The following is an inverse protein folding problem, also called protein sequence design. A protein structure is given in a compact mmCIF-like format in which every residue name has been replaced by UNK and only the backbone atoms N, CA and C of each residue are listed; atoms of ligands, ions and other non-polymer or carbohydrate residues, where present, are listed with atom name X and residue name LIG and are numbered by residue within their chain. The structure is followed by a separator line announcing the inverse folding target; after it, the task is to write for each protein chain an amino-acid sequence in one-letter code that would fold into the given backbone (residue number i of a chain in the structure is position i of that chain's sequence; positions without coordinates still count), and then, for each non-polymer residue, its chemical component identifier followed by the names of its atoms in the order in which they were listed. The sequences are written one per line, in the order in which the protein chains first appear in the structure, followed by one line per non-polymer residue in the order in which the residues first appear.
data_IF_186282113874
#
_entry.id   IF_186282113874
#
_cell.length_a   1.000
_cell.length_b   1.000
_cell.length_c   1.000
_cell.angle_alpha   90.00
_cell.angle_beta   90.00
_cell.angle_gamma   90.00
#
_symmetry.space_group_name_H-M   'P 1'
#
loop_
_entity.id
_entity.type
_entity.pdbx_description
1 polymer ?
#
# COMPACT_ATOMS: atom_id res chain seq x y z
N UNK A 1 19.90 -8.53 -5.81
CA UNK A 1 18.45 -8.69 -7.33
C UNK A 1 18.67 -7.09 -7.42
N UNK A 2 18.55 -6.87 -8.69
CA UNK A 2 18.70 -6.02 -9.97
C UNK A 2 16.88 -6.19 -10.39
N UNK A 3 16.34 -5.14 -9.84
CA UNK A 3 14.94 -5.12 -10.29
C UNK A 3 15.39 -4.05 -11.71
N UNK A 4 14.13 -4.29 -12.63
CA UNK A 4 14.22 -4.25 -13.84
C UNK A 4 13.46 -2.70 -14.05
N UNK A 5 12.71 -1.92 -13.52
CA UNK A 5 12.00 -0.95 -13.76
C UNK A 5 12.47 -0.49 -12.51
N UNK A 6 12.06 -0.72 -11.08
CA UNK A 6 12.42 -0.15 -9.79
C UNK A 6 14.01 0.77 -9.51
N UNK A 7 13.40 1.75 -9.82
CA UNK A 7 15.07 2.54 -9.15
C UNK A 7 15.35 2.80 -7.79
N UNK A 8 16.03 2.08 -6.94
CA UNK A 8 16.54 2.23 -5.59
C UNK A 8 17.24 3.34 -5.35
N UNK A 9 16.41 4.08 -4.42
CA UNK A 9 16.83 5.30 -3.89
C UNK A 9 18.14 5.62 -3.59
N UNK A 10 19.10 6.76 -4.19
CA UNK A 10 20.46 6.65 -2.50
C UNK A 10 20.36 7.24 -1.64
N UNK A 11 20.78 6.53 -0.74
CA UNK A 11 21.43 6.91 0.67
C UNK A 11 20.23 6.36 1.43
N UNK A 12 19.17 5.56 0.99
CA UNK A 12 18.18 4.64 1.73
C UNK A 12 18.78 3.18 2.35
N UNK A 13 18.34 2.68 3.59
CA UNK A 13 18.96 1.28 4.01
C UNK A 13 17.72 0.72 4.29
N UNK A 14 17.43 0.00 4.36
CA UNK A 14 16.56 -1.31 4.36
C UNK A 14 15.87 -1.15 5.91
N UNK A 15 14.43 -1.55 6.06
CA UNK A 15 13.65 -1.66 7.22
C UNK A 15 14.00 -3.39 7.43
N UNK A 16 14.42 -4.40 8.40
CA UNK A 16 14.78 -5.50 9.12
C UNK A 16 13.90 -6.19 9.80
N UNK A 17 13.34 -7.28 9.78
CA UNK A 17 12.62 -7.88 10.61
C UNK A 17 13.76 -8.72 11.26
N UNK A 18 13.52 -8.50 12.48
CA UNK A 18 14.33 -9.46 14.04
C UNK A 18 13.48 -11.09 14.22
N UNK A 19 14.19 -12.15 14.56
CA UNK A 19 13.66 -12.81 14.87
C UNK A 19 12.26 -12.90 15.77
N UNK A 20 12.55 -12.38 16.66
CA UNK A 20 10.99 -11.68 17.60
C UNK A 20 9.82 -10.85 16.62
N UNK A 21 9.85 -10.85 15.43
CA UNK A 21 9.23 -9.92 14.75
C UNK A 21 9.15 -8.26 14.95
N UNK A 22 9.87 -7.90 15.94
CA UNK A 22 10.22 -6.59 15.73
C UNK A 22 11.01 -5.88 14.68
N UNK A 23 10.83 -4.60 14.41
CA UNK A 23 11.32 -3.98 13.30
C UNK A 23 12.34 -2.85 13.34
N UNK A 24 14.25 -3.28 12.91
CA UNK A 24 15.09 -2.44 13.18
C UNK A 24 14.62 -1.84 11.99
N UNK A 25 14.40 -0.43 12.22
CA UNK A 25 13.93 1.13 11.50
C UNK A 25 15.59 1.75 11.22
N UNK A 26 15.97 2.49 10.34
CA UNK A 26 17.16 2.93 9.92
C UNK A 26 16.20 4.75 10.19
N UNK A 27 17.36 5.48 10.36
CA UNK A 27 17.26 7.00 10.32
C UNK A 27 16.38 7.14 9.00
N UNK A 28 16.84 6.81 7.95
CA UNK A 28 16.56 6.92 6.33
C UNK A 28 16.11 5.39 5.80
N UNK A 29 14.65 4.92 5.88
CA UNK A 29 14.65 3.78 5.89
C UNK A 29 13.87 4.44 4.29
N UNK A 30 14.17 2.99 3.50
CA UNK A 30 13.74 3.19 2.42
C UNK A 30 11.85 2.33 2.80
N UNK A 31 11.28 3.33 1.76
CA UNK A 31 10.05 3.32 2.18
C UNK A 31 8.87 3.06 0.44
N UNK A 32 8.50 1.33 0.14
CA UNK A 32 8.23 1.60 -0.78
C UNK A 32 6.66 1.92 -1.44
N UNK A 33 6.46 2.42 -2.43
CA UNK A 33 5.32 3.24 -2.50
C UNK A 33 4.74 3.04 -3.81
N UNK A 34 3.16 2.98 -4.53
CA UNK A 34 2.45 2.81 -5.27
C UNK A 34 1.44 4.21 -5.61
N UNK A 35 2.16 4.69 -6.66
CA UNK A 35 1.24 5.80 -6.98
C UNK A 35 -0.17 5.97 -7.05
N UNK A 36 -0.74 4.71 -7.23
CA UNK A 36 -2.02 4.11 -7.54
C UNK A 36 -3.00 4.65 -9.15
N UNK A 37 -3.90 4.01 -9.37
CA UNK A 37 -5.01 4.79 -10.85
C UNK A 37 -5.62 5.82 -10.36
N UNK A 38 -6.06 6.93 -11.27
CA UNK A 38 -7.24 7.52 -11.16
C UNK A 38 -6.57 8.95 -10.40
N UNK A 39 -6.83 9.21 -9.06
CA UNK A 39 -7.24 10.14 -8.03
C UNK A 39 -5.50 9.69 -7.48
N UNK A 40 -5.08 8.90 -7.56
CA UNK A 40 -3.61 8.28 -7.07
C UNK A 40 -2.26 9.36 -7.49
N UNK A 41 -2.85 10.00 -8.75
CA UNK A 41 -1.44 11.36 -9.16
C UNK A 41 -1.94 12.38 -8.17
N UNK A 42 -3.18 12.59 -7.36
CA UNK A 42 -3.11 13.79 -7.05
C UNK A 42 -2.89 14.01 -6.02
N UNK A 43 -3.23 12.58 -5.05
CA UNK A 43 -3.49 12.15 -3.46
C UNK A 43 -1.98 11.57 -3.10
N UNK A 44 -0.76 10.75 -3.95
CA UNK A 44 -0.15 10.01 -3.21
C UNK A 44 1.05 11.44 -3.15
N UNK A 45 1.31 12.06 -4.67
CA UNK A 45 2.45 13.70 -3.76
C UNK A 45 2.40 14.34 -2.96
N UNK A 46 1.00 14.43 -2.99
CA UNK A 46 0.87 15.04 -1.50
C UNK A 46 1.01 14.58 -0.05
N UNK A 47 0.65 13.19 0.29
CA UNK A 47 1.04 12.49 1.16
C UNK A 47 2.20 12.15 1.47
N UNK A 48 2.98 12.15 0.56
CA UNK A 48 4.68 12.38 0.44
C UNK A 48 4.95 13.54 1.33
N UNK A 49 4.81 14.92 0.39
CA UNK A 49 4.97 15.98 0.94
C UNK A 49 4.63 16.39 2.06
N UNK A 50 3.47 15.90 2.87
CA UNK A 50 2.67 15.90 4.41
C UNK A 50 3.52 15.36 5.02
N UNK A 51 4.07 13.79 4.85
CA UNK A 51 5.07 12.87 5.45
C UNK A 51 6.02 13.60 6.01
N UNK A 52 7.04 14.01 4.36
CA UNK A 52 8.59 14.26 4.87
C UNK A 52 8.29 16.03 5.87
N UNK A 53 7.42 17.02 5.59
CA UNK A 53 7.04 17.49 6.48
C UNK A 53 7.06 17.03 7.70
N UNK A 54 6.36 16.36 8.01
CA UNK A 54 6.35 16.08 9.28
C UNK A 54 7.43 15.19 9.70
N UNK A 55 8.03 14.81 9.26
CA UNK A 55 9.25 14.42 9.60
C UNK A 55 10.47 15.38 10.28
N UNK A 56 10.36 16.07 9.04
CA UNK A 56 11.24 17.41 9.31
C UNK A 56 11.50 18.17 10.25
N UNK A 57 9.64 18.27 10.86
CA UNK A 57 9.62 18.88 12.10
C UNK A 57 9.47 18.04 13.19
N UNK A 58 9.17 16.70 13.05
CA UNK A 58 9.65 16.28 14.36
C UNK A 58 11.10 15.88 15.03
N UNK A 59 12.03 15.65 13.69
CA UNK A 59 13.56 15.03 13.87
C UNK A 59 14.15 16.08 12.91
N UNK A 60 14.23 17.41 12.89
CA UNK A 60 14.70 18.07 12.06
C UNK A 60 15.42 17.33 10.64
N UNK A 61 16.93 17.21 10.70
CA UNK A 61 17.73 16.71 9.69
C UNK A 61 17.80 15.36 9.76
N UNK A 62 17.63 14.64 11.40
CA UNK A 62 18.13 13.39 11.23
C UNK A 62 17.27 12.35 10.96
N UNK A 63 16.40 12.46 10.67
CA UNK A 63 15.17 11.32 10.15
C UNK A 63 14.51 11.60 8.36
N UNK A 64 14.86 10.70 7.70
CA UNK A 64 14.01 11.35 6.35
C UNK A 64 13.40 9.63 5.81
N UNK A 65 12.58 9.96 5.35
CA UNK A 65 12.50 8.94 4.09
C UNK A 65 13.05 9.02 2.70
N UNK A 66 13.63 7.57 2.37
CA UNK A 66 14.33 7.07 1.21
C UNK A 66 12.41 6.41 -0.01
N UNK A 67 11.75 7.13 -0.41
CA UNK A 67 10.95 7.32 -1.52
C UNK A 67 11.28 6.02 -2.46
N UNK A 68 10.89 4.92 -2.88
CA UNK A 68 11.09 3.75 -3.71
C UNK A 68 9.82 3.52 -4.77
N UNK A 69 9.26 4.04 -5.70
CA UNK A 69 8.63 3.94 -6.68
C UNK A 69 8.64 2.31 -6.54
N UNK A 70 7.20 1.95 -7.04
CA UNK A 70 6.62 0.59 -7.34
C UNK A 70 6.08 0.62 -7.89
N UNK A 71 5.23 -0.85 -8.85
CA UNK A 71 4.29 -0.01 -10.10
C UNK A 71 3.47 -1.18 -9.82
N UNK A 72 2.25 -0.70 -9.94
CA UNK A 72 1.07 -1.71 -9.86
C UNK A 72 -0.30 -1.03 -10.77
N UNK A 73 -1.36 -1.52 -11.43
CA UNK A 73 -2.21 -1.00 -11.95
C UNK A 73 -1.83 0.03 -13.74
N UNK A 74 -2.62 0.82 -13.81
CA UNK A 74 -2.46 1.56 -15.22
C UNK A 74 -1.16 2.08 -15.18
N UNK A 75 -0.42 2.29 -14.71
CA UNK A 75 0.67 2.52 -14.12
C UNK A 75 1.93 1.72 -14.59
N UNK A 76 2.08 0.19 -13.66
CA UNK A 76 2.33 -0.58 -14.17
C UNK A 76 2.22 -0.90 -15.67
N UNK A 77 0.80 -0.98 -16.40
CA UNK A 77 0.46 -1.80 -17.71
C UNK A 77 1.67 -0.72 -18.79
N UNK A 78 1.54 0.73 -18.29
CA UNK A 78 2.31 2.02 -18.85
C UNK A 78 3.99 1.48 -19.07
N UNK A 79 4.57 1.04 -17.98
CA UNK A 79 6.23 0.88 -17.49
C UNK A 79 6.36 -0.51 -18.25
N UNK A 80 5.47 -1.52 -17.87
CA UNK A 80 6.19 -3.00 -18.30
C UNK A 80 5.15 -3.31 -19.72
N UNK A 81 4.16 -2.46 -20.18
CA UNK A 81 3.56 -2.90 -21.62
C UNK A 81 3.22 -4.45 -21.13
N UNK A 82 2.00 -4.78 -22.22
CA UNK A 82 0.97 -5.96 -21.96
C UNK A 82 0.14 -5.89 -20.84
N UNK A 83 -0.33 -7.09 -20.26
CA UNK A 83 -1.43 -7.00 -19.64
C UNK A 83 -0.60 -6.96 -17.91
N UNK A 84 0.76 -6.55 -17.73
CA UNK A 84 1.48 -7.02 -16.79
C UNK A 84 0.95 -5.50 -15.40
N UNK A 85 -0.45 -5.58 -14.74
CA UNK A 85 -1.12 -4.80 -14.06
C UNK A 85 -0.19 -5.39 -12.39
N UNK A 86 0.32 -6.19 -12.78
CA UNK A 86 1.04 -6.19 -10.76
C UNK A 86 2.28 -7.45 -11.56
N UNK A 87 3.96 -6.12 -11.79
CA UNK A 87 4.72 -6.98 -12.01
C UNK A 87 5.53 -8.04 -10.82
N UNK A 88 5.82 -8.94 -10.83
CA UNK A 88 6.35 -9.89 -9.96
C UNK A 88 7.62 -9.15 -8.94
N UNK A 89 8.35 -8.41 -9.24
CA UNK A 89 9.01 -7.41 -8.41
C UNK A 89 8.70 -6.37 -7.96
N UNK A 90 7.53 -5.87 -8.26
CA UNK A 90 6.24 -4.94 -6.87
C UNK A 90 6.15 -5.87 -5.65
N UNK A 91 6.04 -7.22 -5.91
CA UNK A 91 5.61 -7.98 -4.75
C UNK A 91 7.03 -8.32 -3.92
N UNK A 92 7.89 -8.50 -4.74
CA UNK A 92 9.18 -9.17 -4.40
C UNK A 92 9.91 -7.96 -3.45
N UNK A 93 9.70 -6.57 -3.88
CA UNK A 93 10.26 -5.24 -3.30
C UNK A 93 9.30 -5.16 -2.20
N UNK A 94 7.73 -5.17 -2.01
CA UNK A 94 7.18 -4.56 -1.32
C UNK A 94 7.78 -5.80 0.02
N UNK A 95 7.44 -7.33 -0.16
CA UNK A 95 8.10 -8.04 0.49
C UNK A 95 9.28 -7.81 1.34
N UNK A 96 10.27 -7.66 0.53
CA UNK A 96 11.85 -7.02 0.67
C UNK A 96 12.13 -5.93 1.58
N UNK A 97 11.39 -4.90 1.46
CA UNK A 97 10.93 -3.87 2.23
C UNK A 97 10.69 -3.86 3.52
N UNK A 98 9.52 -4.67 3.54
CA UNK A 98 8.92 -4.90 5.26
C UNK A 98 7.41 -3.72 4.84
N UNK A 99 7.73 -2.32 4.61
CA UNK A 99 7.10 -1.55 4.69
C UNK A 99 6.47 -1.03 3.28
N UNK A 100 5.42 -1.07 2.83
CA UNK A 100 4.76 -0.39 1.98
C UNK A 100 3.86 0.74 1.80
N UNK A 101 3.08 1.64 0.93
CA UNK A 101 1.69 2.37 1.18
C UNK A 101 1.61 2.31 -0.22
N UNK A 102 0.13 2.77 -0.21
CA UNK A 102 -0.61 2.83 -2.11
C UNK A 102 -1.64 3.61 -2.21
N UNK A 103 -1.72 4.35 -3.31
CA UNK A 103 -2.84 4.99 -3.59
C UNK A 103 -4.18 4.07 -4.01
N UNK A 104 -4.73 4.37 -4.65
CA UNK A 104 -6.22 3.44 -4.96
C UNK A 104 -5.50 2.65 -6.49
N UNK A 105 -6.12 1.02 -6.66
CA UNK A 105 -5.87 0.70 -7.48
C UNK A 105 -6.99 0.03 -8.36
N UNK A 106 -7.39 0.50 -9.92
CA UNK A 106 -8.80 -0.02 -10.58
C UNK A 106 -8.71 -1.26 -10.48
N UNK A 107 -9.90 -1.78 -10.49
CA UNK A 107 -9.85 -3.37 -11.37
C UNK A 107 -10.96 -3.16 -12.41
N UNK A 108 -9.97 -3.84 -13.06
CA UNK A 108 -11.17 -3.74 -14.21
C UNK A 108 -12.40 -5.08 -14.20
N UNK A 109 -13.74 -4.37 -14.37
CA UNK A 109 -14.89 -5.25 -14.25
C UNK A 109 -15.13 -6.25 -15.63
N UNK A 110 -15.01 -7.02 -15.40
CA UNK A 110 -15.69 -8.12 -16.35
C UNK A 110 -14.35 -8.70 -17.05
N UNK A 111 -12.87 -8.49 -17.43
CA UNK A 111 -12.26 -8.93 -17.84
C UNK A 111 -11.32 -10.15 -17.47
N UNK A 112 -11.81 -10.82 -16.04
CA UNK A 112 -11.31 -11.70 -15.26
C UNK A 112 -9.85 -11.91 -14.70
N UNK A 113 -9.87 -11.13 -14.58
CA UNK A 113 -8.61 -10.25 -13.35
C UNK A 113 -8.76 -10.07 -12.02
N UNK A 114 -8.87 -11.13 -11.12
CA UNK A 114 -8.76 -11.00 -9.85
C UNK A 114 -8.31 -9.70 -9.15
N UNK A 115 -9.02 -9.05 -8.42
CA UNK A 115 -8.82 -7.65 -7.90
C UNK A 115 -7.42 -7.34 -7.27
N UNK A 116 -6.31 -6.33 -8.11
CA UNK A 116 -5.26 -6.39 -7.22
C UNK A 116 -4.89 -5.92 -6.12
N UNK A 117 -6.33 -5.42 -5.61
CA UNK A 117 -5.88 -5.05 -4.07
C UNK A 117 -6.33 -6.36 -3.19
N UNK A 118 -6.90 -7.24 -3.47
CA UNK A 118 -7.28 -8.70 -3.30
C UNK A 118 -6.05 -9.77 -3.22
N UNK A 119 -5.04 -9.50 -4.71
CA UNK A 119 -4.21 -10.21 -4.66
C UNK A 119 -2.96 -9.49 -4.38
N UNK A 120 -2.54 -8.53 -4.23
CA UNK A 120 -1.73 -7.78 -2.83
C UNK A 120 -1.53 -8.57 -1.62
N UNK A 121 -2.94 -8.97 -1.61
CA UNK A 121 -3.35 -9.05 0.13
C UNK A 121 -2.88 -10.43 0.54
N UNK A 122 -3.46 -11.53 -0.33
CA UNK A 122 -3.52 -13.14 -0.71
C UNK A 122 -1.40 -13.27 -0.61
N UNK A 123 -1.23 -12.87 -1.76
CA UNK A 123 0.28 -13.15 -2.25
C UNK A 123 1.18 -12.78 -0.91
N UNK A 124 0.88 -11.48 -0.13
CA UNK A 124 2.00 -10.93 0.63
C UNK A 124 1.36 -11.62 2.06
N UNK A 125 0.40 -12.58 2.46
CA UNK A 125 -0.59 -12.82 3.10
C UNK A 125 -0.67 -11.65 4.46
N UNK A 126 -1.02 -10.96 4.05
CA UNK A 126 -1.69 -9.58 5.22
C UNK A 126 -2.64 -10.00 5.75
N UNK A 127 -2.99 -10.98 6.48
CA UNK A 127 -4.34 -11.00 6.68
C UNK A 127 -5.10 -10.54 7.93
N UNK A 128 -4.66 -9.34 8.46
CA UNK A 128 -4.85 -8.63 8.96
C UNK A 128 -5.59 -7.28 8.15
N UNK A 129 -6.68 -6.98 7.96
CA UNK A 129 -7.12 -5.47 7.69
C UNK A 129 -7.77 -4.78 8.80
N UNK A 130 -6.90 -3.83 9.31
CA UNK A 130 -6.84 -3.16 10.07
C UNK A 130 -7.26 -1.39 9.61
N UNK A 131 -8.45 -1.34 10.40
CA UNK A 131 -9.16 -0.17 10.04
C UNK A 131 -9.57 0.37 11.32
N UNK A 132 -9.18 1.61 11.76
CA UNK A 132 -9.36 2.79 12.74
C UNK A 132 -10.49 3.54 12.26
N UNK A 133 -11.63 3.93 13.08
CA UNK A 133 -12.72 4.67 12.85
C UNK A 133 -13.00 5.60 13.72
N UNK A 134 -11.87 7.07 14.14
CA UNK A 134 -12.54 8.25 14.71
C UNK A 134 -13.15 9.10 13.73
N UNK A 135 -13.85 10.04 14.88
CA UNK A 135 -14.39 11.29 14.31
C UNK A 135 -13.35 12.16 14.59
N UNK A 136 -13.04 13.32 13.54
CA UNK A 136 -12.50 13.99 13.68
C UNK A 136 -13.33 16.03 13.83
N UNK A 137 -12.79 16.36 14.66
CA UNK A 137 -14.07 17.25 14.71
C UNK A 137 -14.38 18.49 13.76
N UNK A 138 -15.15 18.95 13.26
CA UNK A 138 -15.54 19.75 12.36
C UNK A 138 -16.07 19.25 11.47
N UNK A 139 -15.54 17.80 11.01
CA UNK A 139 -15.93 17.11 9.35
C UNK A 139 -17.57 16.92 10.02
N UNK A 140 -18.45 17.12 8.52
CA UNK A 140 -19.77 16.95 8.46
C UNK A 140 -20.18 15.55 8.86
N UNK A 141 -21.27 14.91 9.21
CA UNK A 141 -21.70 13.92 9.51
C UNK A 141 -22.87 13.76 9.31
N UNK A 142 -23.54 12.58 8.72
CA UNK A 142 -24.75 12.28 8.89
C UNK A 142 -25.42 11.56 9.97
N UNK A 143 -24.61 11.84 11.32
CA UNK A 143 -24.94 11.15 12.89
C UNK A 143 -25.26 12.85 13.47
N UNK A 144 -25.96 12.45 14.39
CA UNK A 144 -26.45 13.66 15.69
C UNK A 144 -25.40 13.29 16.48
N UNK A 145 -24.67 12.38 17.19
CA UNK A 145 -23.53 12.38 17.56
C UNK A 145 -21.89 11.52 17.10
N UNK A 146 -21.60 12.19 15.89
CA UNK A 146 -20.51 11.34 15.82
C UNK A 146 -19.25 10.80 16.28
N UNK A 147 -19.05 11.99 17.16
CA UNK A 147 -17.63 12.08 18.14
C UNK A 147 -18.19 10.63 19.19
N UNK A 148 -19.19 10.20 19.43
CA UNK A 148 -19.01 8.97 20.16
C UNK A 148 -18.75 7.75 19.24
N UNK A 149 -18.21 7.64 18.22
CA UNK A 149 -17.65 6.76 17.03
C UNK A 149 -16.19 6.97 17.63
N UNK A 150 -15.25 5.84 18.70
CA UNK A 150 -14.31 5.70 18.85
C UNK A 150 -14.13 3.91 18.33
N UNK A 151 -13.81 3.40 17.47
CA UNK A 151 -13.46 2.07 17.05
C UNK A 151 -12.66 1.44 16.54
N UNK A 152 -11.94 0.41 16.59
CA UNK A 152 -10.34 -0.72 15.83
C UNK A 152 -11.10 -1.64 15.00
N UNK A 153 -11.41 -1.59 13.77
CA UNK A 153 -12.00 -2.78 13.44
C UNK A 153 -10.65 -3.95 12.60
N UNK A 154 -10.87 -4.98 13.17
CA UNK A 154 -9.84 -5.67 12.91
C UNK A 154 -10.73 -6.77 11.64
N UNK A 155 -10.34 -6.71 10.47
CA UNK A 155 -11.09 -7.31 9.79
C UNK A 155 -10.40 -8.38 8.98
N UNK A 156 -10.84 -9.76 9.18
CA UNK A 156 -10.19 -10.95 8.27
C UNK A 156 -10.12 -10.73 6.72
N UNK A 157 -8.71 -10.97 6.28
CA UNK A 157 -8.35 -10.49 4.58
C UNK A 157 -7.78 -12.10 4.03
N UNK A 158 -7.40 -13.00 4.45
CA UNK A 158 -6.81 -14.27 3.55
C UNK A 158 -7.93 -15.06 2.74
N UNK A 159 -9.61 -14.88 3.87
CA UNK A 159 -10.47 -16.13 3.85
C UNK A 159 -11.01 -15.75 2.97
N UNK A 160 -12.63 -16.02 3.33
CA UNK A 160 -14.24 -15.63 3.00
C UNK A 160 -14.33 -16.15 1.32
N UNK A 161 -15.89 -15.43 1.03
CA UNK A 161 -15.59 -15.22 -0.42
C UNK A 161 -14.90 -14.76 -1.19
N UNK A 162 -14.38 -13.99 -0.39
CA UNK A 162 -13.05 -13.06 -0.92
C UNK A 162 -11.94 -14.10 -1.42
N UNK A 163 -11.37 -15.54 -1.06
CA UNK A 163 -11.14 -16.35 -1.80
C UNK A 163 -11.12 -16.74 -3.67
N UNK A 164 -12.42 -16.02 -3.96
CA UNK A 164 -12.84 -16.27 -5.60
C UNK A 164 -12.58 -17.99 -5.76
N UNK A 165 -13.15 -18.45 -5.16
CA UNK A 165 -13.62 -20.21 -5.05
C UNK A 165 -15.17 -19.59 -6.08
N UNK A 166 -15.22 -19.79 -7.01
CA UNK A 166 -16.64 -19.73 -7.70
C UNK A 166 -17.18 -20.00 -9.40
N UNK A 167 -18.27 -20.55 -9.49
CA UNK A 167 -18.18 -21.33 -11.19
C UNK A 167 -19.35 -20.51 -11.64
N UNK A 168 -19.47 -20.47 -12.98
CA UNK A 168 -20.20 -20.13 -13.52
C UNK A 168 -21.83 -21.34 -13.48
N UNK A 169 -23.27 -20.62 -13.86
CA UNK A 169 -24.24 -21.42 -13.81
C UNK A 169 -24.19 -22.42 -14.98
N UNK A 170 -23.89 -23.77 -14.59
CA UNK A 170 -24.35 -24.25 -16.19
C UNK A 170 -22.88 -25.13 -16.32
N UNK A 171 -21.51 -24.03 -15.98
CA UNK A 171 -20.20 -24.58 -16.70
C UNK A 171 -20.02 -26.47 -16.16
#
# INVERSE_FOLDING_TARGET
MSYEKIELPAGGEKITLNTDGSLNVPDRPIIAYIEGDGIGVDITPVMRKVIDAAIAKAYDSDRAIAWMEIFAGEKAVATYGGDNWMPAETLAAAREYVVSIKGPLTTPVGGGIRSLNVALRQDLDLYVCLRPVRYFQGVPSPLKRPQDTEMVIFRENSEDIYAGIEWEAGS
#
